data_IF_585772805466
#
_entry.id   IF_585772805466
#
_cell.length_a   1.000
_cell.length_b   1.000
_cell.length_c   1.000
_cell.angle_alpha   90.00
_cell.angle_beta   90.00
_cell.angle_gamma   90.00
#
_symmetry.space_group_name_H-M   'P 1'
#
loop_
_entity.id
_entity.type
_entity.pdbx_description
1 polymer ?
#
# COMPACT_ATOMS: atom_id res chain seq x y z
N UNK A 1 15.05 15.19 5.43
CA UNK A 1 14.07 14.73 5.54
C UNK A 1 13.14 14.41 6.48
N UNK A 2 11.72 15.61 6.54
CA UNK A 2 10.88 15.86 7.04
C UNK A 2 10.67 13.91 7.83
N UNK A 3 10.15 13.90 9.13
CA UNK A 3 9.58 12.64 9.94
C UNK A 3 8.11 13.28 9.31
N UNK A 4 7.09 14.06 8.97
CA UNK A 4 6.18 14.40 8.61
C UNK A 4 5.26 13.05 7.84
N UNK A 5 4.22 12.56 8.42
CA UNK A 5 3.32 11.21 7.66
C UNK A 5 4.12 10.06 8.07
N UNK A 6 5.20 9.98 8.77
CA UNK A 6 5.66 8.66 8.91
C UNK A 6 5.47 7.45 10.30
N UNK A 7 4.73 8.58 10.94
CA UNK A 7 3.28 8.01 12.26
C UNK A 7 2.44 7.08 11.19
N UNK A 8 2.02 7.47 10.46
CA UNK A 8 0.80 7.24 9.51
C UNK A 8 1.13 5.95 8.72
N UNK A 9 2.86 5.77 8.70
CA UNK A 9 3.15 4.47 7.41
C UNK A 9 3.48 3.37 8.72
N UNK A 10 4.23 3.48 10.03
CA UNK A 10 4.60 2.34 10.60
C UNK A 10 3.53 1.99 12.00
N UNK A 11 2.13 2.92 12.28
CA UNK A 11 1.33 3.34 13.42
C UNK A 11 0.14 3.58 12.84
N UNK A 12 -0.32 3.25 11.46
CA UNK A 12 -1.45 3.24 11.29
C UNK A 12 -2.87 2.79 11.55
N UNK A 13 -4.27 3.63 12.34
CA UNK A 13 -4.91 2.90 12.56
C UNK A 13 -6.02 2.15 11.80
N UNK A 14 -6.16 2.94 10.26
CA UNK A 14 -6.54 2.56 9.48
C UNK A 14 -5.96 1.75 8.14
N UNK A 15 -6.04 0.34 7.36
CA UNK A 15 -5.57 0.63 6.07
C UNK A 15 -6.81 0.18 5.10
N UNK A 16 -6.48 0.75 3.55
CA UNK A 16 -6.97 0.32 2.56
C UNK A 16 -5.84 -0.51 1.63
N UNK A 17 -6.59 -1.60 1.18
CA UNK A 17 -5.33 -2.47 -0.20
C UNK A 17 -6.40 -2.55 -1.68
N UNK A 18 -5.46 -1.47 -2.13
CA UNK A 18 -5.70 -1.40 -3.44
C UNK A 18 -5.03 -2.14 -4.12
N UNK A 19 -6.41 -3.23 -5.03
CA UNK A 19 -5.82 -4.65 -5.74
C UNK A 19 -5.72 -5.42 -5.19
N UNK A 20 -6.58 -5.37 -3.67
CA UNK A 20 -7.27 -6.41 -3.32
C UNK A 20 -8.13 -7.74 -4.15
N UNK A 21 -7.37 -9.20 -3.47
CA UNK A 21 -7.94 -9.94 -4.58
C UNK A 21 -8.00 -11.52 -3.98
N UNK A 22 -8.94 -12.29 -4.41
CA UNK A 22 -9.22 -13.75 -4.18
C UNK A 22 -8.70 -14.57 -5.06
N UNK A 23 -7.72 -13.57 -5.99
CA UNK A 23 -6.91 -15.05 -6.95
C UNK A 23 -5.41 -14.97 -5.63
N UNK A 24 -5.66 -16.69 -6.27
CA UNK A 24 -4.37 -17.26 -5.30
C UNK A 24 -3.21 -16.45 -5.80
N UNK A 25 -2.05 -15.96 -4.78
CA UNK A 25 -1.06 -15.97 -5.33
C UNK A 25 -0.91 -14.11 -5.90
N UNK A 26 -1.70 -14.19 -5.93
CA UNK A 26 -1.70 -12.29 -6.64
C UNK A 26 -1.41 -11.59 -4.83
N UNK A 27 -0.22 -10.50 -5.38
CA UNK A 27 0.28 -9.50 -4.63
C UNK A 27 -0.78 -9.24 -3.51
N UNK A 28 -1.91 -8.59 -4.20
CA UNK A 28 -2.75 -8.50 -3.19
C UNK A 28 -3.86 -8.90 -1.77
N UNK A 29 -3.99 -10.62 -2.93
CA UNK A 29 -4.18 -11.51 -2.03
C UNK A 29 -3.50 -12.00 -1.01
N UNK A 30 -1.97 -11.74 -0.94
CA UNK A 30 -1.55 -12.17 -0.03
C UNK A 30 -1.26 -10.53 1.00
N UNK A 31 -1.14 -9.49 0.75
CA UNK A 31 -1.02 -8.77 1.56
C UNK A 31 -2.45 -8.85 2.14
N UNK A 32 -3.55 -9.16 2.01
CA UNK A 32 -5.09 -9.14 2.80
C UNK A 32 -4.97 -10.48 3.45
N UNK A 33 -3.94 -11.54 3.17
CA UNK A 33 -3.69 -12.73 4.42
C UNK A 33 -3.12 -11.75 4.98
N UNK A 34 -1.95 -11.49 4.84
CA UNK A 34 -1.09 -11.34 5.75
C UNK A 34 -1.39 -9.86 7.17
N UNK A 35 -2.28 -9.11 6.69
CA UNK A 35 -2.62 -8.40 7.49
C UNK A 35 -3.77 -8.82 8.15
N UNK A 36 -4.45 -9.45 8.05
CA UNK A 36 -5.54 -10.55 8.77
C UNK A 36 -5.06 -11.60 9.49
N UNK A 37 -4.01 -12.48 8.86
CA UNK A 37 -3.15 -13.06 9.80
C UNK A 37 -2.37 -12.39 10.71
N UNK A 38 -1.56 -11.18 10.74
CA UNK A 38 -1.19 -10.30 11.10
C UNK A 38 -1.80 -10.07 12.84
N UNK A 39 -3.20 -9.92 12.67
CA UNK A 39 -4.60 -9.33 13.44
C UNK A 39 -4.35 -7.75 14.01
N UNK A 40 -4.02 -7.26 12.83
CA UNK A 40 -4.59 -5.82 12.70
C UNK A 40 -5.70 -5.76 12.95
N UNK A 41 -5.52 -4.24 14.07
CA UNK A 41 -6.63 -4.48 14.85
C UNK A 41 -7.57 -2.80 14.95
N UNK A 42 -7.07 -2.87 13.38
CA UNK A 42 -7.74 -1.60 13.00
C UNK A 42 -8.56 -1.68 11.50
N UNK A 43 -9.39 -1.00 11.02
CA UNK A 43 -10.52 -1.19 9.98
C UNK A 43 -9.25 -1.97 8.72
N UNK A 44 -9.98 -3.32 7.91
CA UNK A 44 -8.92 -3.30 6.74
C UNK A 44 -9.84 -3.31 5.65
N UNK A 45 -9.58 -1.89 4.94
CA UNK A 45 -10.60 -2.12 3.64
C UNK A 45 -10.07 -2.13 2.06
N UNK A 46 -10.45 -3.54 1.65
CA UNK A 46 -10.35 -4.11 0.19
C UNK A 46 -11.16 -3.05 -0.71
N UNK A 47 -9.69 -2.77 -2.02
CA UNK A 47 -10.91 -1.92 -2.91
C UNK A 47 -10.44 -3.00 -4.16
N UNK A 48 -11.30 -3.50 -4.80
CA UNK A 48 -11.84 -4.46 -5.86
C UNK A 48 -13.26 -4.03 -6.53
N UNK A 49 -13.11 -3.25 -7.69
CA UNK A 49 -14.07 -2.70 -8.83
C UNK A 49 -15.00 -4.24 -9.21
N UNK A 50 -14.40 -5.11 -8.75
CA UNK A 50 -15.20 -6.39 -9.35
C UNK A 50 -15.79 -7.38 -8.36
N UNK A 51 -15.37 -7.13 -6.61
CA UNK A 51 -15.59 -8.14 -6.25
C UNK A 51 -16.10 -7.33 -4.62
N UNK A 52 -17.66 -7.88 -4.47
CA UNK A 52 -17.79 -7.50 -2.85
C UNK A 52 -17.46 -7.76 -1.57
N UNK A 53 -16.75 -8.91 -1.97
CA UNK A 53 -15.85 -9.25 -0.79
C UNK A 53 -14.20 -9.90 -1.07
N UNK A 54 -13.57 -10.01 -0.06
CA UNK A 54 -12.22 -10.45 -0.56
C UNK A 54 -11.88 -10.98 1.13
N UNK A 55 -11.19 -12.48 0.67
CA UNK A 55 -10.77 -12.81 2.12
C UNK A 55 -12.19 -12.94 2.92
N UNK A 56 -13.25 -12.92 2.76
CA UNK A 56 -14.51 -12.37 3.80
C UNK A 56 -15.06 -10.99 4.18
N UNK A 57 -13.90 -10.36 4.10
CA UNK A 57 -14.50 -8.96 4.15
C UNK A 57 -15.03 -7.96 3.09
N UNK A 58 -15.53 -7.02 3.39
CA UNK A 58 -16.21 -6.38 2.74
C UNK A 58 -15.43 -5.52 1.32
N UNK A 59 -15.56 -5.87 0.21
CA UNK A 59 -14.57 -4.91 -0.36
C UNK A 59 -15.53 -3.49 -1.12
N UNK A 60 -14.38 -2.84 -1.61
CA UNK A 60 -14.97 -1.22 -2.31
C UNK A 60 -15.28 -0.98 -3.50
N UNK A 61 -15.60 -0.17 -4.47
CA UNK A 61 -15.29 -0.64 -5.61
C UNK A 61 -14.05 0.67 -6.06
N UNK A 62 -13.55 1.60 -5.18
CA UNK A 62 -13.04 2.52 -4.97
C UNK A 62 -12.53 3.30 -4.00
N UNK A 63 -11.58 4.31 -3.98
CA UNK A 63 -11.22 4.73 -3.10
C UNK A 63 -12.16 5.79 -2.81
N UNK A 64 -12.82 6.36 -3.45
CA UNK A 64 -14.15 7.37 -2.79
C UNK A 64 -15.29 6.62 -1.86
N UNK A 65 -15.77 5.40 -2.17
CA UNK A 65 -16.86 4.47 -1.77
C UNK A 65 -16.18 3.85 0.05
N UNK A 66 -15.16 4.21 0.26
CA UNK A 66 -14.43 4.50 1.66
C UNK A 66 -15.43 4.63 2.31
N UNK A 67 -16.30 3.54 3.62
CA UNK A 67 -16.82 4.36 4.38
C UNK A 67 -16.07 5.44 5.41
N UNK A 68 -14.41 5.21 5.89
CA UNK A 68 -13.63 6.21 6.57
C UNK A 68 -12.31 6.71 5.56
N UNK A 69 -11.82 7.50 5.84
CA UNK A 69 -10.58 8.04 5.30
C UNK A 69 -9.54 6.91 6.06
N UNK A 70 -8.65 6.23 4.97
CA UNK A 70 -7.52 5.47 5.15
C UNK A 70 -6.25 5.98 5.40
N UNK A 71 -5.78 5.77 6.82
CA UNK A 71 -4.60 6.73 7.54
C UNK A 71 -3.29 6.28 6.44
N UNK A 72 -3.22 4.94 6.35
CA UNK A 72 -2.61 4.28 5.17
C UNK A 72 -3.03 3.51 3.99
N UNK A 73 -2.64 3.75 2.28
CA UNK A 73 -3.06 2.71 1.61
C UNK A 73 -1.97 1.91 1.15
N UNK A 74 -2.23 0.64 0.44
CA UNK A 74 -1.20 -0.31 -0.01
C UNK A 74 -1.74 -0.60 -1.17
N UNK A 75 -0.80 -0.07 -2.60
CA UNK A 75 -1.01 -0.01 -3.92
C UNK A 75 -0.52 -1.21 -4.66
N UNK A 76 -1.31 -2.45 -5.18
CA UNK A 76 -1.02 -3.62 -4.96
C UNK A 76 -1.27 -3.64 -6.92
N UNK A 77 -1.91 -2.40 -7.97
CA UNK A 77 -1.83 -2.39 -8.74
C UNK A 77 -1.36 -2.14 -9.90
N UNK A 78 -1.53 -2.52 -11.53
CA UNK A 78 -0.66 -2.06 -12.70
C UNK A 78 -0.17 -0.18 -12.73
N UNK A 79 1.49 -0.33 -12.88
CA UNK A 79 1.55 1.04 -12.93
C UNK A 79 0.78 2.43 -13.65
N UNK A 80 0.44 2.18 -14.38
CA UNK A 80 -0.49 2.63 -15.24
C UNK A 80 -1.57 3.47 -13.84
N UNK A 81 -2.34 2.55 -13.38
CA UNK A 81 -2.71 3.43 -12.55
C UNK A 81 -2.82 4.22 -11.33
N UNK A 82 -1.61 4.07 -10.76
CA UNK A 82 -0.82 4.54 -9.71
C UNK A 82 -0.93 5.99 -9.81
N UNK A 83 -0.70 6.83 -10.58
CA UNK A 83 -0.86 8.04 -10.35
C UNK A 83 -2.39 8.54 -10.02
N UNK A 84 -3.06 8.44 -10.47
CA UNK A 84 -4.39 8.61 -10.04
C UNK A 84 -4.94 8.37 -9.20
N UNK A 85 -4.69 6.84 -8.69
CA UNK A 85 -4.93 6.40 -7.42
C UNK A 85 -4.38 7.47 -6.24
N UNK A 86 -3.07 8.09 -6.46
CA UNK A 86 -2.62 8.86 -5.73
C UNK A 86 -3.36 10.35 -5.30
N UNK A 87 -3.80 10.35 -6.73
CA UNK A 87 -5.18 11.72 -6.38
C UNK A 87 -5.97 11.29 -5.44
N UNK A 88 -6.64 10.32 -5.72
CA UNK A 88 -7.91 9.66 -5.02
C UNK A 88 -7.79 10.10 -3.96
N UNK A 89 -6.47 9.08 -3.23
CA UNK A 89 -6.05 8.74 -1.92
C UNK A 89 -5.94 10.48 -1.51
N UNK A 90 -4.76 11.30 -1.57
CA UNK A 90 -4.79 12.74 -1.72
C UNK A 90 -6.12 13.65 -1.33
N UNK A 91 -7.20 13.36 -2.41
CA UNK A 91 -8.81 13.81 -2.26
C UNK A 91 -9.01 13.13 -0.63
N UNK A 92 -9.27 12.31 -1.06
CA UNK A 92 -9.73 11.68 0.89
C UNK A 92 -9.12 12.32 1.93
N UNK A 93 -8.20 12.56 1.80
CA UNK A 93 -7.15 12.76 2.61
C UNK A 93 -6.25 11.73 3.59
N UNK A 94 -5.68 10.68 2.85
CA UNK A 94 -4.87 9.27 2.72
C UNK A 94 -3.60 10.18 2.72
N UNK A 95 -2.63 9.87 4.12
CA UNK A 95 -1.46 10.37 4.34
C UNK A 95 -0.22 9.78 4.27
N UNK A 96 -0.08 8.28 4.36
CA UNK A 96 0.66 7.57 3.62
C UNK A 96 0.23 6.43 2.55
N UNK A 97 1.06 5.70 1.87
CA UNK A 97 1.14 4.77 0.95
C UNK A 97 2.42 4.28 1.20
N UNK A 98 1.78 3.02 1.06
CA UNK A 98 3.17 1.82 0.65
C UNK A 98 2.73 1.62 -0.99
N UNK A 99 3.75 1.70 -1.79
CA UNK A 99 3.71 1.15 -3.29
C UNK A 99 4.21 0.23 -3.36
N UNK A 100 3.58 -1.13 -3.59
CA UNK A 100 4.25 -2.59 -4.25
C UNK A 100 4.32 -2.43 -5.29
N UNK A 101 3.83 -1.82 -6.36
CA UNK A 101 3.84 -1.81 -7.76
C UNK A 101 5.59 -1.49 -8.22
N UNK A 102 5.81 -2.39 -9.41
CA UNK A 102 7.04 -2.36 -9.74
C UNK A 102 7.13 -1.48 -10.99
N UNK A 103 7.91 -0.63 -11.71
CA UNK A 103 8.21 -0.98 -13.32
C UNK A 103 7.56 0.85 -13.46
N UNK A 104 7.32 1.34 -12.33
CA UNK A 104 7.37 3.04 -12.60
C UNK A 104 8.33 3.93 -13.13
N UNK A 105 9.59 3.58 -13.18
CA UNK A 105 10.63 4.14 -13.72
C UNK A 105 10.63 4.01 -14.88
N UNK A 106 10.38 2.52 -15.81
CA UNK A 106 10.33 2.11 -16.98
C UNK A 106 8.71 2.93 -18.16
N UNK A 107 8.08 3.12 -17.56
CA UNK A 107 6.89 3.33 -18.38
C UNK A 107 6.61 5.46 -17.74
N UNK A 108 5.57 5.62 -19.44
CA UNK A 108 5.45 7.10 -19.50
C UNK A 108 3.60 6.59 -19.50
N UNK A 109 3.54 8.37 -19.27
CA UNK A 109 1.89 8.11 -19.29
C UNK A 109 1.83 8.62 -20.54
N UNK A 110 1.10 8.37 -20.97
CA UNK A 110 0.38 8.46 -22.99
C UNK A 110 0.23 9.90 -23.17
N UNK A 111 -0.50 10.54 -22.11
CA UNK A 111 -0.86 12.07 -22.84
C UNK A 111 0.19 13.22 -22.72
N UNK A 112 1.21 13.07 -21.46
CA UNK A 112 2.05 13.75 -21.19
C UNK A 112 3.60 13.42 -21.68
N UNK A 113 3.77 12.32 -21.72
CA UNK A 113 4.74 11.81 -22.07
C UNK A 113 5.98 11.36 -20.77
N UNK A 114 5.63 11.82 -19.50
CA UNK A 114 6.43 11.85 -18.71
C UNK A 114 6.16 10.29 -17.69
N UNK A 115 7.74 10.10 -17.04
CA UNK A 115 7.59 9.33 -16.77
C UNK A 115 6.62 8.98 -15.57
N UNK A 116 5.94 7.91 -15.39
CA UNK A 116 5.00 7.68 -14.01
C UNK A 116 5.50 7.33 -13.10
N UNK A 117 7.08 7.48 -12.36
CA UNK A 117 7.70 7.73 -11.37
C UNK A 117 7.64 8.80 -10.99
N UNK A 118 8.20 10.00 -12.13
CA UNK A 118 8.38 11.32 -11.44
C UNK A 118 6.92 11.85 -11.83
N UNK A 119 5.79 11.32 -12.10
CA UNK A 119 4.52 12.41 -11.89
C UNK A 119 3.95 11.52 -10.47
N UNK A 120 4.03 10.44 -10.08
CA UNK A 120 4.22 9.76 -8.55
C UNK A 120 4.69 10.77 -7.41
N UNK A 121 6.25 10.78 -7.16
CA UNK A 121 6.58 11.94 -6.89
C UNK A 121 6.11 13.42 -6.59
N UNK A 122 5.29 13.69 -8.15
CA UNK A 122 5.09 15.40 -7.97
C UNK A 122 4.11 14.90 -7.06
N UNK A 123 3.29 14.12 -7.22
CA UNK A 123 1.65 14.19 -6.60
C UNK A 123 1.74 13.44 -5.25
N UNK A 124 2.68 13.38 -4.74
CA UNK A 124 2.59 12.80 -3.09
C UNK A 124 3.15 14.26 -2.66
N UNK A 125 4.14 14.77 -3.00
CA UNK A 125 4.89 16.26 -2.94
C UNK A 125 3.46 16.86 -2.41
N UNK A 126 2.88 17.12 -3.31
CA UNK A 126 1.88 18.14 -3.63
C UNK A 126 0.64 17.67 -2.65
N UNK A 127 0.20 16.37 -1.91
CA UNK A 127 -0.89 15.78 -1.93
C UNK A 127 -0.31 15.63 -0.02
N UNK A 128 0.67 15.68 0.39
CA UNK A 128 0.97 15.76 1.25
C UNK A 128 1.51 14.47 1.84
N UNK A 129 1.81 13.51 0.66
CA UNK A 129 1.53 11.94 1.07
C UNK A 129 3.20 11.40 1.33
N UNK A 130 3.13 10.97 2.37
CA UNK A 130 4.29 10.20 2.31
C UNK A 130 4.50 8.15 1.70
N UNK A 131 5.46 8.33 0.92
CA UNK A 131 5.90 7.28 -0.10
C UNK A 131 6.17 5.97 0.46
N UNK A 132 6.08 4.81 0.48
CA UNK A 132 6.93 3.86 0.86
C UNK A 132 6.98 3.16 -0.77
N UNK A 133 8.18 2.70 -1.16
CA UNK A 133 8.47 1.92 -2.46
C UNK A 133 8.56 3.39 -3.62
N UNK A 134 8.13 3.41 -4.53
CA UNK A 134 7.30 1.84 -5.44
C UNK A 134 8.13 0.69 -5.52
N UNK A 135 8.12 -0.67 -5.95
CA UNK A 135 8.66 -1.60 -6.55
C UNK A 135 9.29 -2.18 -4.93
N UNK A 136 8.74 -2.10 -3.82
CA UNK A 136 9.29 -2.63 -2.36
C UNK A 136 8.81 -4.05 -1.98
N UNK A 137 8.93 -4.83 -0.75
CA UNK A 137 8.31 -5.35 -0.38
C UNK A 137 7.50 -5.62 0.62
N UNK A 138 6.88 -4.00 1.00
CA UNK A 138 6.11 -3.46 2.14
C UNK A 138 6.40 -3.41 3.21
N UNK A 139 5.87 -3.02 4.51
CA UNK A 139 6.68 -3.46 5.97
C UNK A 139 6.01 -3.77 6.74
N UNK A 140 6.26 -4.54 7.69
CA UNK A 140 5.79 -5.25 8.97
C UNK A 140 6.60 -4.60 10.60
N UNK A 141 5.44 -4.37 11.11
CA UNK A 141 5.85 -3.94 12.45
C UNK A 141 4.79 -4.60 13.67
N UNK A 142 5.58 -6.01 14.14
CA UNK A 142 4.86 -6.85 14.50
C UNK A 142 4.51 -5.86 16.46
N UNK A 143 4.86 -5.24 16.67
CA UNK A 143 4.50 -4.82 17.80
C UNK A 143 3.37 -4.13 18.26
N UNK A 144 2.60 -3.73 16.46
CA UNK A 144 1.48 -3.03 16.33
C UNK A 144 0.09 -4.19 15.72
N UNK A 145 0.85 -5.94 15.07
CA UNK A 145 0.17 -6.67 14.29
C UNK A 145 0.44 -6.24 12.81
N UNK A 146 0.69 -5.03 12.66
CA UNK A 146 0.70 -4.85 11.72
C UNK A 146 1.65 -5.61 9.94
N UNK A 147 1.43 -6.58 9.67
CA UNK A 147 2.05 -7.02 8.29
C UNK A 147 1.27 -6.63 6.74
N UNK A 148 2.11 -5.17 6.54
CA UNK A 148 1.50 -4.54 4.86
C UNK A 148 2.41 -5.04 3.96
N UNK A 149 2.83 -5.99 3.91
CA UNK A 149 3.75 -6.77 3.11
C UNK A 149 3.40 -8.15 2.21
N UNK A 150 3.80 -8.29 0.90
CA UNK A 150 3.76 -9.55 0.64
C UNK A 150 4.71 -10.72 1.04
N UNK A 151 5.48 -10.46 1.93
CA UNK A 151 6.70 -11.31 2.46
C UNK A 151 5.84 -12.27 2.76
N UNK A 152 6.78 -13.83 2.51
CA UNK A 152 6.08 -15.56 3.26
C UNK A 152 6.28 -15.67 4.26
N UNK A 153 6.86 -15.18 5.04
CA UNK A 153 7.21 -14.94 6.32
C UNK A 153 7.39 -13.94 7.57
N UNK A 154 6.54 -14.58 8.69
CA UNK A 154 6.45 -13.10 9.21
C UNK A 154 7.91 -12.67 10.26
N UNK A 155 7.60 -11.39 10.71
CA UNK A 155 8.78 -11.19 11.80
C UNK A 155 8.57 -11.64 13.19
N UNK A 156 9.52 -11.92 14.22
CA UNK A 156 9.11 -12.02 15.06
C UNK A 156 8.89 -10.44 16.11
N UNK A 157 8.87 -10.62 17.13
CA UNK A 157 8.63 -9.16 17.82
C UNK A 157 10.06 -9.15 18.56
N UNK A 158 10.45 -7.96 18.79
CA UNK A 158 11.39 -7.23 18.72
C UNK A 158 11.93 -6.00 19.11
N UNK A 159 13.02 -5.59 18.97
CA UNK A 159 13.75 -4.14 18.66
C UNK A 159 14.55 -3.87 17.82
N UNK A 160 14.77 -4.62 17.07
CA UNK A 160 15.27 -4.55 15.90
C UNK A 160 14.85 -4.04 14.58
N UNK A 161 15.10 -2.71 14.20
CA UNK A 161 14.59 -2.21 12.85
C UNK A 161 15.49 -2.81 11.49
N UNK A 162 15.05 -3.52 10.59
CA UNK A 162 15.68 -3.62 9.60
C UNK A 162 15.23 -3.18 8.53
N UNK A 163 16.17 -2.69 7.99
CA UNK A 163 16.10 -1.86 6.29
C UNK A 163 16.89 -2.35 5.32
N UNK A 164 16.25 -2.56 4.32
CA UNK A 164 16.82 -3.14 3.00
C UNK A 164 16.03 -2.54 1.78
N UNK A 165 17.04 -2.55 0.49
CA UNK A 165 16.65 -1.89 -0.66
C UNK A 165 16.54 -3.10 -1.71
N UNK A 166 17.06 -4.21 -0.86
CA UNK A 166 16.97 -5.66 -1.63
C UNK A 166 15.52 -6.02 -1.51
N UNK A 167 14.33 -6.73 -1.90
CA UNK A 167 13.20 -7.26 -1.77
C UNK A 167 13.68 -8.42 -1.35
N UNK A 168 14.83 -9.22 -1.92
CA UNK A 168 15.05 -10.54 -2.40
C UNK A 168 15.93 -10.82 -1.00
N UNK A 169 16.89 -9.97 -0.16
CA UNK A 169 17.24 -10.29 1.00
C UNK A 169 16.01 -9.70 2.01
N UNK A 170 15.38 -9.53 1.82
CA UNK A 170 14.14 -8.97 2.99
C UNK A 170 13.30 -10.34 3.37
N UNK A 171 13.45 -10.62 2.34
CA UNK A 171 12.31 -12.12 2.43
C UNK A 171 13.51 -13.55 2.30
N UNK A 172 14.73 -13.19 2.22
CA UNK A 172 15.57 -14.66 2.18
C UNK A 172 15.41 -15.59 3.54
#
# INVERSE_FOLDING_TARGET
MSTRNLDKLFRPESVAVIGASNRPNAVGSVVMRNLLQGGFQGPIMPINPRRTAVAGVLAYPDVEHLPITPEMAIICTPPRTVPSLIDDLGVKGTHAVICLTAGLGSMTDERTGRRLLDLVNEKTRALDIRILGPNCVGALVPGIRLNASFAHLPANLGKIAFVSQSGAMCTA
#
